data_IF_143472262768
#
_entry.id   IF_143472262768
#
_cell.length_a   1.000
_cell.length_b   1.000
_cell.length_c   1.000
_cell.angle_alpha   90.00
_cell.angle_beta   90.00
_cell.angle_gamma   90.00
#
_symmetry.space_group_name_H-M   'P 1'
#
loop_
_entity.id
_entity.type
_entity.pdbx_description
1 polymer ?
#
# COMPACT_ATOMS: atom_id res chain seq x y z
N UNK A 1 6.00 -35.48 2.26
CA UNK A 1 5.85 -34.79 0.98
C UNK A 1 4.29 -34.14 0.63
N UNK A 2 4.27 -32.88 0.54
CA UNK A 2 3.34 -31.69 0.60
C UNK A 2 2.79 -31.81 -0.92
N UNK A 3 1.67 -32.54 -0.96
CA UNK A 3 0.98 -32.67 -2.45
C UNK A 3 0.96 -31.46 -2.67
N UNK A 4 1.68 -31.42 -4.29
CA UNK A 4 1.50 -30.12 -5.44
C UNK A 4 0.51 -29.64 -5.53
N UNK A 5 -0.04 -28.59 -4.67
CA UNK A 5 -1.27 -27.87 -4.65
C UNK A 5 -1.90 -27.64 -6.09
N UNK A 6 -3.52 -27.92 -5.87
CA UNK A 6 -4.66 -27.75 -6.96
C UNK A 6 -3.74 -25.93 -6.92
N UNK A 7 -4.24 -25.48 -8.35
CA UNK A 7 -4.18 -24.33 -8.64
C UNK A 7 -5.32 -23.68 -8.32
N UNK A 8 -4.61 -22.70 -7.04
CA UNK A 8 -6.03 -21.67 -5.95
C UNK A 8 -6.92 -21.18 -6.89
N UNK A 9 -7.86 -20.87 -5.81
CA UNK A 9 -8.66 -19.90 -6.28
C UNK A 9 -8.30 -18.71 -6.69
N UNK A 10 -8.47 -18.29 -7.94
CA UNK A 10 -7.85 -16.75 -8.56
C UNK A 10 -8.09 -15.35 -7.81
N UNK A 11 -7.41 -14.38 -8.15
CA UNK A 11 -7.80 -13.45 -7.01
C UNK A 11 -8.67 -12.89 -7.71
N UNK A 12 -9.88 -12.34 -7.43
CA UNK A 12 -11.36 -11.27 -8.16
C UNK A 12 -10.43 -10.28 -7.86
N UNK A 13 -9.54 -9.64 -7.49
CA UNK A 13 -8.77 -8.24 -7.89
C UNK A 13 -8.11 -8.26 -8.89
N UNK A 14 -7.89 -8.99 -10.11
CA UNK A 14 -7.05 -9.15 -10.94
C UNK A 14 -8.27 -9.25 -11.90
N UNK A 15 -9.30 -9.47 -12.11
CA UNK A 15 -10.33 -9.33 -13.20
C UNK A 15 -11.83 -7.78 -12.61
N UNK A 16 -11.10 -7.64 -11.42
CA UNK A 16 -11.95 -6.33 -10.85
C UNK A 16 -11.76 -5.40 -11.50
N UNK A 17 -13.10 -4.48 -12.20
CA UNK A 17 -13.91 -3.11 -12.66
C UNK A 17 -12.82 -2.15 -11.43
N UNK A 18 -12.52 -0.72 -12.16
CA UNK A 18 -12.15 0.61 -11.09
C UNK A 18 -12.81 0.69 -10.73
N UNK A 19 -14.21 0.82 -10.24
CA UNK A 19 -15.09 1.24 -9.30
C UNK A 19 -15.35 0.02 -8.25
N UNK A 20 -15.24 -1.31 -8.80
CA UNK A 20 -14.81 -2.40 -7.61
C UNK A 20 -13.59 -2.38 -6.78
N UNK A 21 -12.76 -1.86 -7.85
CA UNK A 21 -11.50 -1.69 -6.44
C UNK A 21 -11.29 -0.45 -6.08
N UNK A 22 -11.90 0.36 -6.44
CA UNK A 22 -12.31 1.54 -5.76
C UNK A 22 -12.88 1.23 -4.34
N UNK A 23 -13.98 0.95 -4.37
CA UNK A 23 -14.64 0.43 -2.99
C UNK A 23 -14.29 -0.81 -2.34
N UNK A 24 -13.55 -1.68 -3.23
CA UNK A 24 -13.51 -2.44 -2.21
C UNK A 24 -14.42 -3.61 -2.81
N UNK A 25 -15.11 -3.97 -3.89
CA UNK A 25 -16.54 -4.80 -3.73
C UNK A 25 -15.83 -6.17 -3.92
N UNK A 26 -14.82 -6.51 -4.99
CA UNK A 26 -13.95 -7.07 -5.09
C UNK A 26 -13.76 -8.69 -3.89
N UNK A 27 -13.90 -7.80 -2.81
CA UNK A 27 -13.48 -8.92 -1.30
C UNK A 27 -15.05 -9.60 -0.57
N UNK A 28 -16.52 -8.92 -1.45
CA UNK A 28 -17.87 -8.98 -0.82
C UNK A 28 -18.16 -10.93 -0.89
N UNK A 29 -17.36 -10.97 -1.75
CA UNK A 29 -17.21 -13.40 -1.81
C UNK A 29 -17.30 -13.32 -0.74
N UNK A 30 -16.01 -12.84 -0.34
CA UNK A 30 -15.05 -13.55 0.67
C UNK A 30 -16.20 -13.08 1.96
N UNK A 31 -15.89 -12.27 2.20
CA UNK A 31 -17.16 -11.49 3.61
C UNK A 31 -18.05 -12.16 3.70
N UNK A 32 -19.19 -12.65 2.88
CA UNK A 32 -20.19 -13.68 2.81
C UNK A 32 -19.77 -15.06 3.09
N UNK A 33 -18.77 -15.61 2.92
CA UNK A 33 -17.70 -16.85 3.49
C UNK A 33 -17.83 -17.10 4.78
N UNK A 34 -17.17 -15.99 5.12
CA UNK A 34 -16.65 -15.17 6.54
C UNK A 34 -18.08 -15.10 7.27
N UNK A 35 -18.84 -14.77 6.93
CA UNK A 35 -19.89 -14.36 7.83
C UNK A 35 -21.07 -15.16 8.16
N UNK A 36 -21.01 -16.34 7.05
CA UNK A 36 -22.24 -17.95 7.37
C UNK A 36 -20.80 -18.83 7.82
N UNK A 37 -19.57 -19.09 7.87
CA UNK A 37 -19.10 -19.65 8.13
C UNK A 37 -17.55 -19.72 8.70
N UNK A 38 -16.41 -19.53 9.73
CA UNK A 38 -15.19 -19.93 9.88
C UNK A 38 -14.26 -19.97 8.62
N UNK A 39 -13.85 -18.74 7.93
CA UNK A 39 -12.36 -19.22 6.87
C UNK A 39 -11.49 -20.07 7.16
N UNK A 40 -11.21 -20.73 6.21
CA UNK A 40 -10.56 -21.83 6.37
C UNK A 40 -9.28 -21.74 4.88
N UNK A 41 -8.01 -22.31 5.00
CA UNK A 41 -7.19 -21.82 4.21
C UNK A 41 -7.48 -22.13 2.30
N UNK A 42 -8.50 -23.14 2.13
CA UNK A 42 -8.95 -23.46 1.38
C UNK A 42 -10.00 -22.12 0.45
N UNK A 43 -10.62 -21.48 1.35
CA UNK A 43 -11.27 -20.02 0.99
C UNK A 43 -10.19 -18.69 0.13
N UNK A 44 -9.32 -19.22 1.16
CA UNK A 44 -8.27 -17.95 0.32
C UNK A 44 -7.97 -17.83 -1.26
N UNK A 45 -7.73 -16.78 -1.69
CA UNK A 45 -7.26 -16.40 -3.10
C UNK A 45 -5.96 -16.63 -2.90
N UNK A 46 -5.34 -16.81 -4.08
CA UNK A 46 -4.03 -16.73 -4.53
C UNK A 46 -3.44 -14.99 -4.15
N UNK A 47 -2.37 -14.65 -4.20
CA UNK A 47 -1.96 -13.32 -4.33
C UNK A 47 -1.46 -13.11 -5.61
N UNK A 48 -2.10 -11.80 -5.79
CA UNK A 48 -1.58 -10.82 -7.36
C UNK A 48 0.10 -11.45 -7.70
N UNK A 49 -0.24 -11.89 -9.52
CA UNK A 49 1.28 -12.06 -9.63
C UNK A 49 2.60 -10.93 -9.45
N UNK A 50 1.72 -9.62 -9.69
CA UNK A 50 2.92 -8.38 -9.42
C UNK A 50 3.17 -8.79 -7.59
N UNK A 51 2.69 -9.32 -6.94
CA UNK A 51 2.46 -9.62 -5.25
C UNK A 51 3.68 -10.76 -5.20
N UNK A 52 3.77 -11.36 -5.95
CA UNK A 52 4.70 -12.77 -5.92
C UNK A 52 5.84 -12.95 -5.07
N UNK A 53 6.30 -13.35 -4.75
CA UNK A 53 7.62 -13.08 -3.97
C UNK A 53 8.51 -13.30 -4.46
N UNK A 54 8.66 -14.22 -5.63
CA UNK A 54 9.52 -14.27 -6.84
C UNK A 54 9.80 -12.91 -7.81
N UNK A 55 8.37 -12.52 -8.31
CA UNK A 55 8.48 -11.42 -8.67
C UNK A 55 9.09 -10.28 -7.85
N UNK A 56 8.78 -9.96 -7.01
CA UNK A 56 9.25 -8.96 -6.26
C UNK A 56 10.64 -9.12 -5.71
N UNK A 57 11.08 -10.15 -5.07
CA UNK A 57 12.31 -10.67 -4.85
C UNK A 57 13.45 -10.15 -5.74
N UNK A 58 13.34 -11.24 -7.73
CA UNK A 58 14.02 -10.94 -8.78
C UNK A 58 14.43 -9.47 -8.55
N UNK A 59 13.27 -8.90 -8.74
CA UNK A 59 13.25 -7.13 -9.31
C UNK A 59 13.65 -6.07 -8.14
N UNK A 60 14.11 -6.47 -7.10
CA UNK A 60 14.52 -5.96 -5.76
C UNK A 60 16.28 -6.74 -6.03
N UNK A 61 16.74 -7.96 -6.40
CA UNK A 61 17.86 -8.69 -6.53
C UNK A 61 18.60 -7.79 -7.85
N UNK A 62 17.95 -7.75 -8.51
CA UNK A 62 18.53 -6.86 -9.66
C UNK A 62 19.09 -5.86 -9.70
N UNK A 63 17.91 -4.64 -8.73
CA UNK A 63 18.60 -3.50 -8.76
C UNK A 63 20.23 -3.60 -7.62
N UNK A 64 19.64 -4.22 -6.63
CA UNK A 64 20.88 -4.77 -5.88
C UNK A 64 22.20 -5.20 -6.52
N UNK A 65 21.99 -6.13 -7.65
CA UNK A 65 23.39 -6.43 -8.46
C UNK A 65 23.92 -5.28 -9.10
N UNK A 66 22.94 -4.51 -9.74
CA UNK A 66 23.75 -3.31 -10.07
C UNK A 66 24.04 -2.22 -9.38
N UNK A 67 23.71 -2.00 -8.21
CA UNK A 67 24.51 -1.36 -7.16
C UNK A 67 25.88 -1.90 -6.76
N UNK A 68 25.89 -2.57 -6.25
CA UNK A 68 27.30 -3.80 -6.14
C UNK A 68 28.00 -3.05 -7.05
N UNK A 69 28.04 -3.61 -8.66
CA UNK A 69 28.79 -3.44 -10.21
C UNK A 69 29.24 -1.97 -10.04
N UNK A 70 28.42 -1.13 -9.43
CA UNK A 70 28.54 0.62 -10.36
C UNK A 70 29.32 0.47 -8.48
N UNK A 71 28.99 0.37 -6.96
CA UNK A 71 30.35 0.27 -6.04
C UNK A 71 31.62 -0.06 -6.13
N UNK A 72 31.40 -1.26 -6.97
CA UNK A 72 32.90 -1.83 -7.06
C UNK A 72 33.83 -0.84 -7.69
N UNK A 73 32.98 -0.47 -8.93
CA UNK A 73 33.66 0.50 -10.08
C UNK A 73 33.64 1.61 -8.97
N UNK A 74 33.36 2.29 -8.53
CA UNK A 74 33.51 3.46 -7.70
C UNK A 74 34.60 3.60 -6.21
N UNK A 75 34.49 2.21 -6.44
CA UNK A 75 35.31 2.35 -5.28
C UNK A 75 34.87 2.34 -3.44
N UNK A 76 33.43 2.76 -3.43
CA UNK A 76 32.79 2.70 -2.53
C UNK A 76 31.77 1.32 -2.06
N UNK A 77 30.99 1.60 -0.77
CA UNK A 77 30.33 0.44 0.10
C UNK A 77 28.95 0.86 -1.28
N UNK A 78 28.38 -0.38 -1.10
CA UNK A 78 27.01 -0.18 -2.26
C UNK A 78 25.98 -0.16 -0.59
N UNK A 79 24.85 0.98 -1.68
CA UNK A 79 23.91 1.30 -0.40
C UNK A 79 22.84 0.54 -0.45
N UNK A 80 21.91 -0.13 0.03
CA UNK A 80 20.36 -0.91 -0.25
C UNK A 80 19.52 0.31 0.07
N UNK A 81 19.36 0.91 1.19
CA UNK A 81 18.39 2.09 1.41
C UNK A 81 18.05 3.30 -0.40
N UNK A 82 19.59 3.33 -0.86
CA UNK A 82 19.45 3.99 -2.33
C UNK A 82 18.84 2.62 -3.40
N UNK A 83 18.72 1.54 -2.91
CA UNK A 83 18.21 0.18 -4.23
C UNK A 83 17.09 0.21 -3.84
N UNK A 84 16.12 0.56 -2.03
CA UNK A 84 14.99 0.10 -2.09
C UNK A 84 14.42 1.43 -2.83
N UNK A 85 14.94 2.88 -2.30
CA UNK A 85 14.11 3.72 -2.78
C UNK A 85 14.18 4.13 -4.31
N UNK A 86 15.08 3.59 -5.31
CA UNK A 86 15.55 3.51 -6.58
C UNK A 86 14.26 2.54 -7.02
N UNK A 87 13.76 0.93 -6.40
CA UNK A 87 12.75 -0.06 -6.75
C UNK A 87 11.52 0.68 -6.53
N UNK A 88 11.36 1.46 -5.81
CA UNK A 88 9.81 2.03 -5.06
C UNK A 88 9.56 2.88 -5.70
N UNK A 89 10.13 3.98 -6.06
CA UNK A 89 9.94 5.60 -6.04
C UNK A 89 8.63 5.73 -6.86
N UNK A 90 8.42 4.87 -7.84
CA UNK A 90 7.45 5.57 -8.53
C UNK A 90 5.94 4.87 -7.86
N UNK A 91 6.09 4.08 -6.96
CA UNK A 91 4.84 3.31 -6.14
C UNK A 91 4.66 4.46 -5.15
N UNK A 92 5.93 5.07 -4.43
CA UNK A 92 5.52 6.21 -3.30
C UNK A 92 5.57 7.83 -3.66
N UNK A 93 5.91 8.24 -5.16
CA UNK A 93 5.73 8.94 -6.09
C UNK A 93 4.12 9.19 -6.47
N UNK A 94 3.63 8.01 -6.50
CA UNK A 94 1.85 7.88 -6.63
C UNK A 94 1.20 8.34 -5.82
N UNK A 95 1.80 7.39 -4.15
CA UNK A 95 1.20 7.81 -2.91
C UNK A 95 1.43 9.37 -2.72
N UNK A 96 2.29 9.73 -2.91
CA UNK A 96 2.73 11.46 -2.65
C UNK A 96 1.19 12.29 -3.29
N UNK A 97 1.26 11.91 -4.43
CA UNK A 97 0.45 12.48 -5.25
C UNK A 97 -1.19 12.03 -4.66
N UNK A 98 -1.15 11.19 -4.09
CA UNK A 98 -2.87 11.04 -3.31
C UNK A 98 -2.81 11.94 -2.19
N UNK A 99 -1.64 12.06 -1.36
CA UNK A 99 -1.54 12.48 -0.28
C UNK A 99 -2.10 14.45 -0.43
N UNK A 100 -1.20 14.64 -1.74
CA UNK A 100 -1.30 16.09 -2.07
C UNK A 100 -2.82 15.90 -2.47
N UNK A 101 -3.54 15.90 -3.19
CA UNK A 101 -5.26 15.69 -2.97
C UNK A 101 -5.96 15.73 -1.89
N UNK A 102 -5.61 14.67 -1.00
CA UNK A 102 -6.42 14.69 0.16
C UNK A 102 -6.13 16.03 0.80
N UNK A 103 -4.68 16.68 1.15
CA UNK A 103 -4.44 17.84 1.64
C UNK A 103 -5.10 18.84 1.39
N UNK A 104 -5.57 19.09 0.03
CA UNK A 104 -6.03 19.96 -0.90
C UNK A 104 -7.49 20.21 -0.61
N UNK A 105 -8.33 18.51 -0.39
CA UNK A 105 -9.65 19.03 0.19
C UNK A 105 -9.59 19.38 1.35
N UNK A 106 -8.91 18.65 2.54
CA UNK A 106 -8.61 19.17 3.54
C UNK A 106 -8.67 20.46 4.19
N UNK A 107 -7.71 21.47 3.00
CA UNK A 107 -7.61 23.20 3.29
C UNK A 107 -9.23 23.48 2.69
N UNK A 108 -10.03 22.73 1.52
CA UNK A 108 -10.73 23.67 0.76
C UNK A 108 -12.29 23.30 2.15
N UNK A 109 -12.56 22.44 2.69
CA UNK A 109 -13.46 22.10 3.39
C UNK A 109 -13.38 23.37 4.68
N UNK A 110 -12.94 24.00 5.26
CA UNK A 110 -13.26 25.23 6.07
C UNK A 110 -13.93 26.20 5.59
N UNK A 111 -13.40 26.60 4.24
CA UNK A 111 -13.97 27.58 3.40
C UNK A 111 -15.37 27.13 2.82
N UNK A 112 -15.79 26.20 2.82
CA UNK A 112 -17.13 26.01 2.76
C UNK A 112 -18.24 25.73 3.95
N UNK A 113 -17.30 25.65 4.77
CA UNK A 113 -17.98 25.74 6.29
C UNK A 113 -17.95 27.34 6.77
N UNK A 114 -16.96 27.57 6.32
CA UNK A 114 -16.99 28.99 6.26
C UNK A 114 -18.47 30.08 5.83
N UNK A 115 -18.74 29.67 4.56
CA UNK A 115 -19.76 30.42 3.67
C UNK A 115 -20.92 30.12 4.37
N UNK A 116 -21.36 28.68 5.09
CA UNK A 116 -22.24 28.52 5.19
C UNK A 116 -22.45 28.97 6.80
N UNK A 117 -21.71 28.79 7.51
CA UNK A 117 -21.83 29.89 8.52
C UNK A 117 -22.25 31.24 8.29
N UNK A 118 -21.59 31.75 7.91
CA UNK A 118 -21.92 33.34 7.19
C UNK A 118 -23.29 33.31 6.48
N UNK A 119 -23.76 32.71 6.18
CA UNK A 119 -25.57 32.52 5.68
C UNK A 119 -26.20 32.83 6.74
N UNK A 120 -26.10 31.72 7.84
CA UNK A 120 -26.88 31.87 9.14
C UNK A 120 -26.69 33.00 9.94
N UNK A 121 -25.54 33.84 10.03
CA UNK A 121 -24.79 34.98 10.34
C UNK A 121 -26.25 36.14 9.91
N UNK A 122 -26.28 36.24 8.67
CA UNK A 122 -26.92 37.06 7.72
C UNK A 122 -28.29 36.96 7.12
N UNK A 123 -29.03 35.51 8.33
CA UNK A 123 -29.84 35.25 7.68
C UNK A 123 -31.13 36.11 7.11
N UNK A 124 -31.64 36.18 6.22
CA UNK A 124 -32.74 37.19 5.11
C UNK A 124 -34.04 36.07 4.84
N UNK A 125 -34.79 35.98 5.20
CA UNK A 125 -36.30 34.73 4.50
C UNK A 125 -36.77 34.92 3.03
N UNK A 126 -36.06 36.63 2.69
CA UNK A 126 -36.23 36.85 1.40
C UNK A 126 -35.75 36.30 0.22
N UNK A 127 -34.40 35.88 0.26
CA UNK A 127 -33.00 35.86 -0.18
C UNK A 127 -32.97 34.79 -0.59
N UNK A 128 -33.82 34.05 -1.17
CA UNK A 128 -33.72 32.64 -2.01
C UNK A 128 -32.08 32.51 -2.82
N UNK A 129 -31.93 33.58 -3.44
CA UNK A 129 -30.69 33.40 -4.05
C UNK A 129 -29.29 33.09 -2.84
N UNK A 130 -29.47 33.66 -2.15
CA UNK A 130 -28.12 33.43 -0.83
C UNK A 130 -28.64 31.80 -0.35
N UNK A 131 -30.01 31.71 -0.28
CA UNK A 131 -30.47 29.97 0.38
C UNK A 131 -29.85 29.08 -0.93
N UNK A 132 -29.96 29.08 -1.95
CA UNK A 132 -29.19 28.28 -3.64
C UNK A 132 -27.96 28.01 -2.95
N UNK A 133 -27.76 29.17 -3.00
CA UNK A 133 -25.82 29.39 -2.63
C UNK A 133 -25.46 28.84 -1.87
N UNK A 134 -25.64 28.86 -0.68
CA UNK A 134 -25.70 27.71 0.57
C UNK A 134 -25.92 26.30 0.70
N UNK A 135 -27.04 25.98 0.26
CA UNK A 135 -26.85 24.88 -0.21
C UNK A 135 -26.68 23.78 -1.55
N UNK A 136 -25.53 24.97 -2.38
CA UNK A 136 -24.75 24.52 -3.14
C UNK A 136 -23.16 24.14 -2.59
N UNK A 137 -22.96 24.94 -1.53
CA UNK A 137 -21.89 24.99 0.04
C UNK A 137 -21.77 23.61 0.62
N UNK A 138 -23.15 23.88 1.05
CA UNK A 138 -23.30 22.16 1.89
C UNK A 138 -23.38 21.40 1.11
N UNK A 139 -23.90 21.04 0.08
CA UNK A 139 -23.07 19.90 -0.86
C UNK A 139 -21.60 19.67 -1.62
N UNK A 140 -21.47 20.72 -2.09
CA UNK A 140 -19.97 20.91 -1.81
C UNK A 140 -19.39 20.22 -0.64
N UNK A 141 -19.35 20.67 0.55
CA UNK A 141 -18.88 20.32 1.83
C UNK A 141 -18.93 18.44 1.63
N UNK A 142 -20.11 18.10 1.94
CA UNK A 142 -20.81 16.99 2.32
C UNK A 142 -19.73 15.92 0.60
N UNK A 143 -19.49 16.28 -0.40
CA UNK A 143 -19.58 15.60 -1.39
C UNK A 143 -17.27 15.64 -0.73
N UNK A 144 -17.46 16.50 -0.70
CA UNK A 144 -15.69 16.57 0.00
C UNK A 144 -15.31 16.06 0.71
N UNK A 145 -16.31 15.53 1.72
CA UNK A 145 -15.94 14.80 3.40
C UNK A 145 -15.94 13.36 2.09
N UNK A 146 -17.12 12.78 1.64
CA UNK A 146 -16.96 11.51 0.79
C UNK A 146 -16.05 11.62 -0.13
N UNK A 147 -15.35 11.99 -0.51
CA UNK A 147 -14.39 12.12 -1.51
C UNK A 147 -13.18 12.38 -0.53
N UNK A 148 -12.84 12.96 0.39
CA UNK A 148 -11.63 12.05 1.37
C UNK A 148 -11.71 11.26 1.80
N UNK A 149 -12.96 10.55 2.87
CA UNK A 149 -12.95 9.32 3.16
C UNK A 149 -12.46 8.27 2.01
N UNK A 150 -12.63 8.08 0.49
CA UNK A 150 -12.52 7.53 -0.18
C UNK A 150 -11.12 7.62 -0.64
N UNK A 151 -10.43 8.85 -0.66
CA UNK A 151 -9.19 9.11 -1.12
C UNK A 151 -8.30 8.28 0.19
N UNK A 152 -8.90 8.42 0.97
CA UNK A 152 -7.93 8.21 2.59
C UNK A 152 -8.13 6.35 2.72
N UNK A 153 -8.83 6.08 2.61
CA UNK A 153 -8.68 4.49 2.24
C UNK A 153 -7.69 4.19 0.65
N UNK A 154 -7.92 4.42 0.26
CA UNK A 154 -6.77 4.18 -1.33
C UNK A 154 -6.01 4.31 -0.96
N UNK A 155 -5.42 5.66 -0.41
CA UNK A 155 -4.08 5.85 0.21
C UNK A 155 -3.48 5.01 0.92
N UNK A 156 -4.29 4.43 2.29
CA UNK A 156 -3.90 3.36 3.26
C UNK A 156 -3.64 2.26 2.67
N UNK A 157 -4.78 1.64 1.75
CA UNK A 157 -4.46 0.12 1.11
C UNK A 157 -3.02 0.29 0.51
N UNK A 158 -3.19 1.28 -0.13
CA UNK A 158 -2.03 1.83 -1.20
C UNK A 158 -0.12 1.53 -0.43
N UNK A 159 -0.55 2.40 0.65
CA UNK A 159 0.71 2.45 1.52
C UNK A 159 1.24 0.91 1.92
N UNK A 160 0.17 0.05 2.79
CA UNK A 160 0.65 -1.21 3.52
C UNK A 160 0.87 -1.81 2.08
N UNK A 161 0.47 -1.86 1.22
CA UNK A 161 0.72 -2.99 0.13
C UNK A 161 2.32 -2.64 -0.66
N UNK A 162 2.39 -1.19 -0.65
CA UNK A 162 3.82 -1.34 -0.72
C UNK A 162 4.67 -1.20 0.74
N UNK A 163 4.10 -1.03 1.88
CA UNK A 163 5.43 -1.81 2.67
C UNK A 163 4.86 -3.28 2.47
N UNK A 164 4.74 -3.66 2.60
CA UNK A 164 4.08 -5.74 2.29
C UNK A 164 5.23 -6.00 1.15
N UNK A 165 5.02 -5.31 0.03
CA UNK A 165 5.99 -5.70 -1.16
C UNK A 165 7.56 -5.58 -0.86
N UNK A 166 8.16 -4.49 -0.46
CA UNK A 166 8.95 -4.14 0.39
C UNK A 166 9.69 -5.34 1.12
N UNK A 167 8.71 -5.57 2.46
CA UNK A 167 9.05 -6.71 3.16
C UNK A 167 9.11 -8.47 2.68
N UNK A 168 8.03 -8.47 1.54
CA UNK A 168 8.34 -9.89 0.69
C UNK A 168 9.56 -9.41 -0.44
N UNK A 169 10.09 -8.79 -0.69
CA UNK A 169 11.22 -9.06 -1.00
C UNK A 169 12.62 -8.52 -0.55
N UNK A 170 12.49 -8.03 0.38
CA UNK A 170 13.52 -8.40 1.27
C UNK A 170 13.54 -9.95 1.89
N UNK A 171 12.86 -10.41 2.60
CA UNK A 171 12.57 -11.62 3.28
C UNK A 171 13.22 -12.18 1.83
N UNK A 172 12.80 -12.46 0.27
CA UNK A 172 13.53 -12.99 -0.12
C UNK A 172 15.19 -13.13 -0.57
N UNK A 173 15.87 -12.01 -0.40
CA UNK A 173 16.67 -11.76 -0.61
C UNK A 173 17.70 -11.97 0.56
N UNK A 174 17.12 -11.75 1.47
CA UNK A 174 17.83 -12.17 2.88
C UNK A 174 17.97 -13.69 3.04
N UNK A 175 17.34 -14.14 2.57
CA UNK A 175 16.68 -16.45 2.56
C UNK A 175 17.91 -16.73 1.27
N UNK A 176 17.55 -15.73 0.60
CA UNK A 176 18.18 -15.99 -0.98
C UNK A 176 20.19 -16.11 -0.55
N UNK A 177 20.83 -14.83 0.26
CA UNK A 177 22.16 -14.78 0.89
C UNK A 177 22.31 -15.90 1.67
N UNK A 178 21.07 -15.99 2.57
CA UNK A 178 21.23 -17.18 4.20
C UNK A 178 21.98 -18.60 3.12
N UNK A 179 21.50 -18.80 1.83
CA UNK A 179 21.50 -20.16 1.76
C UNK A 179 22.87 -20.14 0.61
N UNK A 180 23.45 -19.12 0.74
CA UNK A 180 24.80 -19.26 -0.21
C UNK A 180 25.96 -18.56 0.81
N UNK A 181 26.05 -18.37 1.99
CA UNK A 181 26.77 -17.98 3.10
C UNK A 181 27.53 -19.28 3.34
N UNK A 182 29.25 -18.72 3.54
CA UNK A 182 29.80 -19.43 3.90
C UNK A 182 30.26 -20.31 5.00
N UNK A 183 30.54 -21.37 5.43
CA UNK A 183 30.86 -21.62 6.75
C UNK A 183 31.37 -20.37 7.74
N UNK A 184 32.66 -20.32 7.39
CA UNK A 184 33.30 -18.80 7.75
C UNK A 184 32.06 -17.60 8.35
N UNK A 185 31.24 -17.14 7.09
CA UNK A 185 30.29 -16.24 7.37
C UNK A 185 28.90 -16.21 8.05
N UNK A 186 28.86 -17.93 8.25
CA UNK A 186 28.16 -18.35 9.17
C UNK A 186 28.02 -18.68 10.76
N UNK A 187 29.58 -18.44 10.67
CA UNK A 187 30.21 -19.10 12.01
C UNK A 187 30.09 -17.31 12.69
N UNK A 188 30.17 -16.20 11.98
CA UNK A 188 30.17 -14.91 12.38
C UNK A 188 28.83 -14.21 12.44
N UNK A 189 27.63 -14.73 11.60
CA UNK A 189 26.26 -14.42 11.86
C UNK A 189 25.06 -15.67 11.91
N UNK A 190 24.73 -15.75 13.29
CA UNK A 190 23.73 -16.57 13.64
C UNK A 190 22.69 -17.03 13.05
N UNK A 191 21.96 -18.65 12.91
CA UNK A 191 20.92 -18.58 12.40
C UNK A 191 19.81 -17.50 13.66
N UNK A 192 20.28 -17.76 14.87
CA UNK A 192 19.23 -16.66 15.16
C UNK A 192 19.48 -15.10 15.12
N UNK A 193 19.90 -14.23 14.29
CA UNK A 193 20.30 -13.36 14.07
C UNK A 193 19.70 -12.79 13.04
N UNK A 194 19.34 -13.77 12.01
CA UNK A 194 19.12 -14.65 10.40
C UNK A 194 17.45 -14.41 10.65
N UNK A 195 17.02 -15.45 11.77
CA UNK A 195 15.62 -15.38 11.96
C UNK A 195 15.38 -13.68 12.65
N UNK A 196 16.11 -13.03 13.77
CA UNK A 196 15.68 -11.98 14.14
C UNK A 196 15.34 -10.90 12.86
N UNK A 197 16.24 -10.78 12.01
CA UNK A 197 16.14 -9.88 10.87
C UNK A 197 14.80 -10.47 10.10
N UNK A 198 14.14 -11.22 9.80
CA UNK A 198 13.19 -11.48 9.09
C UNK A 198 12.10 -11.31 9.62
N UNK A 199 12.20 -11.50 11.53
CA UNK A 199 10.67 -11.36 11.90
C UNK A 199 10.29 -10.26 12.78
N UNK A 200 12.01 -9.56 12.87
CA UNK A 200 11.72 -7.71 13.76
C UNK A 200 12.03 -7.14 12.64
N UNK A 201 12.83 -6.92 12.04
CA UNK A 201 13.53 -6.07 11.31
C UNK A 201 12.57 -5.38 9.79
N UNK A 202 12.70 -6.73 9.09
CA UNK A 202 11.64 -6.64 7.80
C UNK A 202 10.33 -6.38 8.17
N UNK A 203 10.08 -7.00 9.65
CA UNK A 203 8.08 -6.70 9.56
C UNK A 203 8.09 -5.03 9.65
N UNK A 204 8.71 -4.00 10.26
CA UNK A 204 8.99 -2.62 10.08
C UNK A 204 8.25 -1.93 9.21
N UNK A 205 8.82 -2.40 8.15
CA UNK A 205 8.28 -2.35 6.65
C UNK A 205 6.75 -2.08 6.60
N UNK A 206 5.89 -2.98 6.93
CA UNK A 206 4.49 -2.85 7.14
C UNK A 206 3.56 -2.25 8.02
N UNK A 207 4.30 -1.27 8.97
CA UNK A 207 4.16 -1.01 10.12
C UNK A 207 3.90 0.61 9.57
N UNK A 208 3.81 0.73 8.09
CA UNK A 208 4.03 2.48 7.65
C UNK A 208 2.88 3.23 7.90
#
# INVERSE_FOLDING_TARGET
MEKVRKDGKKNPAATANILSKIFFWWLNPLFRIGYKRRLEEEDMYEVLHEDRSEVLGKELQRYWDQEVQKAAKEMRTPGLTKVIIQCYWKSYGMLGLFTLVEESIRVIQPVFLGEVIQYFENYNPDDRNSLNKTLGYAAGLSACTFCLAVIHHLYFYHVLRAGMKIRVAMCHMIYRKALCLSSSAMGKTTTGQIVNLLSNDVNKFDEV
#
